data_IF_167369926108
#
_entry.id   IF_167369926108
#
_cell.length_a   1.000
_cell.length_b   1.000
_cell.length_c   1.000
_cell.angle_alpha   90.00
_cell.angle_beta   90.00
_cell.angle_gamma   90.00
#
_symmetry.space_group_name_H-M   'P 1'
#
loop_
_entity.id
_entity.type
_entity.pdbx_description
1 polymer ?
#
# COMPACT_ATOMS: atom_id res chain seq x y z
N UNK A 1 -15.45 1.77 -0.99
CA UNK A 1 -14.56 1.99 -2.20
C UNK A 1 -14.63 1.75 -3.49
N UNK A 2 -14.37 3.35 -4.60
CA UNK A 2 -14.48 2.80 -5.59
C UNK A 2 -12.90 1.93 -6.51
N UNK A 3 -13.18 1.56 -7.60
CA UNK A 3 -11.85 0.48 -8.19
C UNK A 3 -10.75 1.76 -8.31
N UNK A 4 -11.38 2.76 -9.11
CA UNK A 4 -10.19 3.59 -9.97
C UNK A 4 -9.64 4.43 -8.70
N UNK A 5 -9.87 4.74 -7.17
CA UNK A 5 -9.17 4.99 -6.60
C UNK A 5 -8.44 4.08 -6.03
N UNK A 6 -8.66 2.90 -5.89
CA UNK A 6 -8.06 1.41 -5.32
C UNK A 6 -6.94 0.89 -5.99
N UNK A 7 -6.81 1.63 -7.46
CA UNK A 7 -6.40 1.24 -8.28
C UNK A 7 -4.82 2.52 -8.28
N UNK A 8 -5.53 3.91 -8.13
CA UNK A 8 -4.40 4.40 -8.09
C UNK A 8 -3.69 4.23 -6.91
N UNK A 9 -3.91 3.75 -5.49
CA UNK A 9 -3.60 4.26 -4.31
C UNK A 9 -2.44 3.28 -4.65
N UNK A 10 -2.56 1.68 -5.25
CA UNK A 10 -1.81 0.79 -5.40
C UNK A 10 -0.68 1.27 -6.94
N UNK A 11 -1.19 2.36 -7.65
CA UNK A 11 0.06 2.45 -8.69
C UNK A 11 0.83 3.24 -8.09
N UNK A 12 0.40 4.29 -7.13
CA UNK A 12 1.55 5.06 -6.13
C UNK A 12 1.99 4.65 -5.09
N UNK A 13 1.68 3.30 -4.69
CA UNK A 13 2.60 2.22 -3.38
C UNK A 13 3.65 1.57 -3.99
N UNK A 14 3.27 1.64 -5.88
CA UNK A 14 4.80 1.03 -6.89
C UNK A 14 5.50 2.10 -7.00
N UNK A 15 5.19 3.26 -7.17
CA UNK A 15 6.18 4.53 -6.92
C UNK A 15 6.66 4.99 -5.61
N UNK A 16 6.15 4.46 -4.52
CA UNK A 16 7.10 4.21 -3.20
C UNK A 16 8.18 4.23 -2.83
N UNK A 17 9.01 5.08 -2.64
CA UNK A 17 10.41 5.31 -2.04
C UNK A 17 11.21 4.41 -0.54
N UNK A 18 9.73 4.94 0.40
CA UNK A 18 9.85 4.75 1.44
C UNK A 18 8.99 3.34 2.15
N UNK A 19 9.20 2.32 2.82
CA UNK A 19 8.30 1.22 3.48
C UNK A 19 9.05 1.06 4.82
N UNK A 20 7.95 0.80 5.76
CA UNK A 20 8.03 0.95 7.04
C UNK A 20 7.87 -0.73 7.30
N UNK A 21 9.32 -1.40 8.21
CA UNK A 21 8.42 -2.61 8.91
C UNK A 21 8.19 -3.09 9.89
N UNK A 22 7.34 -3.27 10.01
CA UNK A 22 6.23 -3.54 10.77
C UNK A 22 6.27 -5.66 10.84
N UNK A 23 5.63 -5.85 11.89
CA UNK A 23 5.40 -6.92 13.05
C UNK A 23 4.66 -7.95 11.71
N UNK A 24 3.56 -7.26 10.90
CA UNK A 24 2.40 -7.60 9.88
C UNK A 24 2.98 -7.32 8.84
N UNK A 25 4.28 -6.95 8.22
CA UNK A 25 4.46 -6.80 6.89
C UNK A 25 5.32 -5.42 6.49
N UNK A 26 5.49 -5.23 5.65
CA UNK A 26 5.77 -3.67 5.14
C UNK A 26 4.99 -2.83 4.99
N UNK A 27 4.91 -1.85 5.07
CA UNK A 27 4.18 -0.88 5.16
C UNK A 27 4.28 0.78 4.55
N UNK A 28 3.44 1.26 3.45
CA UNK A 28 3.64 2.34 3.11
C UNK A 28 2.58 3.05 3.18
N UNK A 29 2.73 4.47 3.15
CA UNK A 29 1.65 5.70 3.16
C UNK A 29 1.66 6.37 1.94
N UNK A 30 0.35 6.42 0.96
CA UNK A 30 0.87 7.60 -0.16
C UNK A 30 -0.38 8.52 0.30
N UNK A 31 -0.70 10.00 -0.25
CA UNK A 31 -1.23 10.83 -0.49
C UNK A 31 -2.37 10.75 -1.34
N UNK A 32 -3.50 10.56 -1.57
CA UNK A 32 -4.78 10.63 -3.04
C UNK A 32 -5.59 11.09 -2.51
N UNK A 33 -6.60 11.90 -3.02
CA UNK A 33 -7.81 12.27 -3.50
C UNK A 33 -8.21 13.00 -2.07
N UNK A 34 -7.02 13.84 -0.64
CA UNK A 34 -7.30 14.59 0.29
C UNK A 34 -7.05 13.71 1.74
N UNK A 35 -6.39 12.18 1.19
CA UNK A 35 -6.48 11.36 2.43
C UNK A 35 -4.53 10.73 1.75
N UNK A 36 -4.57 10.58 3.19
CA UNK A 36 -3.27 9.32 3.57
C UNK A 36 -3.95 7.72 3.57
N UNK A 37 -3.87 7.22 2.36
CA UNK A 37 -3.89 5.69 2.81
C UNK A 37 -2.55 4.68 3.18
N UNK A 38 -3.00 3.38 3.84
CA UNK A 38 -2.15 3.11 4.03
C UNK A 38 -2.22 1.40 3.30
N UNK A 39 -0.76 1.11 2.16
CA UNK A 39 -0.59 0.00 1.54
C UNK A 39 -0.14 -0.97 2.60
N UNK A 40 -0.31 -1.74 2.65
CA UNK A 40 0.32 -3.58 3.25
C UNK A 40 0.45 -4.44 2.24
N UNK A 41 2.00 -4.58 2.76
CA UNK A 41 2.12 -6.30 2.02
C UNK A 41 2.66 -6.73 2.82
N UNK A 42 1.79 -8.18 2.90
CA UNK A 42 1.74 -9.18 4.35
C UNK A 42 2.96 -9.99 4.85
N UNK A 43 3.47 -9.72 5.40
CA UNK A 43 4.63 -10.97 6.30
C UNK A 43 4.03 -12.22 5.71
N UNK A 44 5.07 -12.73 4.73
CA UNK A 44 5.18 -14.31 4.56
C UNK A 44 3.77 -14.56 2.69
N UNK A 45 3.21 -14.88 2.63
CA UNK A 45 2.31 -14.86 1.06
C UNK A 45 1.34 -14.22 1.35
N UNK A 46 0.68 -13.41 0.43
CA UNK A 46 -0.62 -12.78 0.12
C UNK A 46 -0.07 -12.22 -0.60
N UNK A 47 -1.48 -10.93 -1.72
CA UNK A 47 -1.22 -10.29 -2.03
C UNK A 47 -1.46 -8.86 -1.14
N UNK A 48 -0.31 -7.77 -1.54
CA UNK A 48 -0.84 -6.32 -1.21
C UNK A 48 -2.42 -5.98 -0.79
N UNK A 49 -2.45 -5.44 0.00
CA UNK A 49 -3.38 -4.84 0.41
C UNK A 49 -3.73 -3.48 1.13
N UNK A 50 -4.94 -2.42 0.76
CA UNK A 50 -5.18 -1.37 1.52
C UNK A 50 -5.69 -2.15 2.82
N UNK A 51 -5.02 -1.34 3.86
CA UNK A 51 -4.93 -1.22 5.31
C UNK A 51 -5.93 -0.53 5.35
N UNK A 52 -6.43 0.75 5.08
CA UNK A 52 -6.89 1.68 5.52
C UNK A 52 -6.70 3.19 4.79
N UNK A 53 -7.29 4.27 5.68
CA UNK A 53 -6.75 5.59 5.13
C UNK A 53 -7.16 6.76 6.54
N UNK A 54 -6.52 7.66 6.63
CA UNK A 54 -6.60 8.74 7.25
C UNK A 54 -6.99 10.10 6.86
N UNK A 55 -7.67 11.12 6.78
CA UNK A 55 -7.81 12.41 6.64
C UNK A 55 -9.11 12.86 6.47
N UNK A 56 -9.49 14.48 5.69
CA UNK A 56 -10.29 14.98 5.80
C UNK A 56 -11.89 14.90 6.43
N UNK A 57 -11.88 13.63 5.81
CA UNK A 57 -13.72 12.84 5.93
C UNK A 57 -13.22 11.57 6.85
N UNK A 58 -12.34 11.23 7.75
CA UNK A 58 -12.28 10.14 9.11
C UNK A 58 -11.18 9.22 8.67
N UNK A 59 -11.19 8.73 9.67
CA UNK A 59 -10.24 7.03 9.45
C UNK A 59 -10.95 6.40 9.12
N UNK A 60 -10.93 5.46 7.82
CA UNK A 60 -11.56 3.68 7.14
C UNK A 60 -10.59 2.48 6.95
N UNK A 61 -10.95 1.58 7.52
CA UNK A 61 -10.31 0.50 7.48
C UNK A 61 -11.10 0.13 5.51
N UNK A 62 -10.35 -0.53 4.89
CA UNK A 62 -10.23 -0.51 3.23
C UNK A 62 -10.56 -2.27 2.92
N UNK A 63 -9.50 -2.12 3.67
CA UNK A 63 -8.86 -4.04 3.62
C UNK A 63 -9.34 -4.31 2.09
N UNK A 64 -8.81 -3.36 0.72
CA UNK A 64 -9.01 -3.66 -0.15
C UNK A 64 -7.72 -4.58 -1.47
N UNK A 65 -8.18 -5.86 -1.57
CA UNK A 65 -7.03 -6.37 -2.10
C UNK A 65 -5.96 -5.50 -3.57
N UNK A 66 -5.09 -5.87 -3.60
CA UNK A 66 -4.01 -5.49 -5.16
C UNK A 66 -3.87 -6.95 -6.11
N UNK A 67 -4.56 -6.63 -7.44
CA UNK A 67 -4.01 -7.46 -8.34
C UNK A 67 -2.87 -8.34 -7.99
N UNK A 68 -2.57 -9.62 -8.60
CA UNK A 68 -1.45 -10.63 -8.58
C UNK A 68 -0.69 -9.40 -9.29
N UNK A 69 -0.66 -8.87 -10.33
CA UNK A 69 0.57 -7.71 -11.41
C UNK A 69 0.97 -6.86 -10.74
N UNK A 70 -0.23 -5.95 -9.34
CA UNK A 70 0.04 -4.83 -9.35
C UNK A 70 1.29 -5.54 -8.07
N UNK A 71 0.73 -6.46 -7.24
CA UNK A 71 1.46 -6.83 -6.36
C UNK A 71 2.80 -7.33 -6.10
N UNK A 72 2.99 -8.43 -7.46
CA UNK A 72 4.11 -8.51 -7.85
C UNK A 72 5.26 -6.88 -7.79
N UNK A 73 4.59 -6.01 -8.61
CA UNK A 73 5.49 -4.54 -8.48
C UNK A 73 5.57 -3.58 -7.35
N UNK A 74 4.10 -4.01 -6.20
CA UNK A 74 4.63 -3.50 -5.22
C UNK A 74 5.57 -4.21 -4.29
N UNK A 75 5.86 -6.01 -4.60
CA UNK A 75 6.83 -6.35 -4.04
C UNK A 75 8.37 -6.01 -4.38
N UNK A 76 8.47 -5.59 -5.36
CA UNK A 76 9.55 -5.12 -6.38
C UNK A 76 9.84 -3.46 -5.36
N UNK A 77 9.32 -2.46 -5.78
CA UNK A 77 9.16 -1.31 -5.24
C UNK A 77 9.68 -1.78 -3.59
N UNK A 78 8.74 -2.57 -2.73
CA UNK A 78 9.10 -2.23 -0.99
C UNK A 78 10.17 -3.01 -1.05
N UNK A 79 10.99 -3.91 -1.66
CA UNK A 79 12.22 -4.82 -1.63
C UNK A 79 13.59 -4.01 -2.22
N UNK A 80 13.04 -2.64 -3.44
CA UNK A 80 14.25 -2.30 -3.46
C UNK A 80 14.31 -0.57 -2.38
N UNK A 81 13.27 -0.27 -1.71
CA UNK A 81 13.52 0.78 -0.62
C UNK A 81 13.64 -0.08 0.41
N UNK A 82 13.85 -1.24 1.28
CA UNK A 82 14.46 -2.09 1.72
C UNK A 82 15.79 -2.63 2.00
N UNK A 83 16.19 -2.87 0.62
CA UNK A 83 17.42 -2.86 0.52
C UNK A 83 18.95 -2.37 0.81
N UNK A 84 18.80 -0.84 1.45
CA UNK A 84 19.75 -0.28 1.43
C UNK A 84 19.49 -0.18 3.03
N UNK A 85 20.58 -0.82 3.60
CA UNK A 85 21.39 -0.18 5.47
C UNK A 85 22.22 -1.64 5.63
#
# INVERSE_FOLDING_TARGET
MDTTTTDMVFTLAIGATSWKRTNLGLTTTVSHAGYTWTVRLPKGHGKAYIDGREGYGGSEFAQAEASWAQTGLIVDAAMAATRVH
#
